data_IF_138582470398
#
_entry.id   IF_138582470398
#
_cell.length_a   1.000
_cell.length_b   1.000
_cell.length_c   1.000
_cell.angle_alpha   90.00
_cell.angle_beta   90.00
_cell.angle_gamma   90.00
#
_symmetry.space_group_name_H-M   'P 1'
#
loop_
_entity.id
_entity.type
_entity.pdbx_description
1 polymer ?
#
# COMPACT_ATOMS: atom_id res chain seq x y z
N UNK A 1 13.34 -0.24 -71.87
CA UNK A 1 14.37 -1.08 -70.94
C UNK A 1 12.81 -1.73 -70.14
N UNK A 2 12.53 -3.07 -70.59
CA UNK A 2 11.38 -4.24 -69.65
C UNK A 2 11.89 -4.53 -68.92
N UNK A 3 11.78 -4.17 -67.41
CA UNK A 3 11.83 -5.04 -66.29
C UNK A 3 10.95 -5.98 -65.56
N UNK A 4 11.63 -7.45 -66.31
CA UNK A 4 11.00 -8.11 -65.75
C UNK A 4 10.90 -8.64 -64.40
N UNK A 5 10.01 -8.61 -63.62
CA UNK A 5 9.82 -8.41 -62.01
C UNK A 5 9.37 -10.36 -61.86
N UNK A 6 10.34 -11.01 -61.21
CA UNK A 6 10.26 -12.58 -60.86
C UNK A 6 9.15 -12.81 -59.74
N UNK A 7 8.18 -13.63 -60.37
CA UNK A 7 7.13 -13.72 -59.38
C UNK A 7 7.41 -14.20 -58.08
N UNK A 8 8.44 -15.18 -58.05
CA UNK A 8 8.85 -15.30 -56.58
C UNK A 8 9.96 -14.71 -55.88
N UNK A 9 10.44 -13.33 -56.46
CA UNK A 9 11.31 -12.17 -55.64
C UNK A 9 10.29 -11.35 -54.97
N UNK A 10 8.73 -10.82 -55.96
CA UNK A 10 7.61 -10.26 -55.42
C UNK A 10 7.23 -11.57 -53.66
N UNK A 11 6.92 -12.88 -53.91
CA UNK A 11 6.51 -13.65 -52.96
C UNK A 11 7.57 -13.19 -51.77
N UNK A 12 8.79 -13.51 -52.23
CA UNK A 12 9.95 -13.31 -51.19
C UNK A 12 10.07 -11.81 -50.21
N UNK A 13 9.91 -11.02 -50.67
CA UNK A 13 9.88 -9.92 -50.48
C UNK A 13 8.23 -9.36 -49.67
N UNK A 14 6.99 -9.69 -49.83
CA UNK A 14 5.54 -9.95 -48.75
C UNK A 14 6.07 -10.80 -48.09
N UNK A 15 6.22 -12.29 -48.38
CA UNK A 15 6.85 -12.95 -46.62
C UNK A 15 7.34 -12.17 -45.83
N UNK A 16 8.85 -11.46 -46.14
CA UNK A 16 9.75 -10.82 -45.62
C UNK A 16 9.02 -9.35 -44.87
N UNK A 17 8.05 -8.70 -45.58
CA UNK A 17 7.11 -7.88 -44.72
C UNK A 17 6.23 -8.68 -43.95
N UNK A 18 5.97 -9.61 -44.01
CA UNK A 18 4.76 -9.86 -43.12
C UNK A 18 5.68 -10.66 -41.80
N UNK A 19 6.53 -11.23 -41.71
CA UNK A 19 7.17 -11.67 -40.99
C UNK A 19 8.04 -10.41 -40.26
N UNK A 20 8.04 -9.30 -41.03
CA UNK A 20 8.55 -7.94 -39.77
C UNK A 20 7.58 -7.77 -39.00
N UNK A 21 6.47 -7.69 -39.78
CA UNK A 21 5.14 -7.05 -39.01
C UNK A 21 4.74 -7.98 -38.08
N UNK A 22 4.52 -8.90 -38.01
CA UNK A 22 4.46 -9.94 -37.12
C UNK A 22 5.26 -9.93 -36.03
N UNK A 23 6.63 -10.02 -36.06
CA UNK A 23 7.43 -9.84 -35.19
C UNK A 23 7.44 -8.84 -34.51
N UNK A 24 6.90 -7.67 -35.21
CA UNK A 24 7.03 -6.16 -34.02
C UNK A 24 6.08 -6.04 -33.74
N UNK A 25 4.57 -7.07 -34.08
CA UNK A 25 3.26 -6.84 -33.24
C UNK A 25 3.72 -7.42 -31.94
N UNK A 26 4.67 -9.29 -31.99
CA UNK A 26 4.81 -9.90 -30.80
C UNK A 26 5.70 -9.22 -29.99
N UNK A 27 6.47 -8.38 -30.55
CA UNK A 27 7.44 -8.04 -29.30
C UNK A 27 6.62 -6.23 -28.64
N UNK A 28 6.43 -5.96 -29.43
CA UNK A 28 5.49 -4.44 -29.20
C UNK A 28 4.34 -4.65 -28.18
N UNK A 29 3.83 -5.93 -27.99
CA UNK A 29 3.01 -6.66 -27.09
C UNK A 29 3.77 -7.04 -25.83
N UNK A 30 4.54 -8.33 -26.05
CA UNK A 30 5.59 -8.88 -25.09
C UNK A 30 5.86 -7.16 -23.74
N UNK A 31 6.64 -6.31 -24.15
CA UNK A 31 6.50 -5.03 -23.15
C UNK A 31 4.86 -4.70 -22.28
N UNK A 32 4.41 -5.29 -22.65
CA UNK A 32 3.10 -4.07 -21.91
C UNK A 32 3.29 -5.58 -20.68
N UNK A 33 3.64 -4.51 -19.75
CA UNK A 33 3.29 -5.04 -18.19
C UNK A 33 2.10 -5.26 -18.02
N UNK A 34 1.40 -5.96 -18.28
CA UNK A 34 -0.09 -6.52 -17.40
C UNK A 34 -0.03 -5.99 -15.54
N UNK A 35 -0.69 -4.76 -15.30
CA UNK A 35 -0.87 -4.40 -14.16
C UNK A 35 -1.24 -6.30 -13.58
N UNK A 36 -1.29 -6.23 -12.12
CA UNK A 36 -1.43 -7.56 -11.69
C UNK A 36 -2.97 -7.42 -11.59
N UNK A 37 -3.62 -8.57 -11.57
CA UNK A 37 -5.23 -8.95 -11.50
C UNK A 37 -5.97 -8.29 -10.53
N UNK A 38 -6.65 -7.04 -10.68
CA UNK A 38 -7.23 -6.97 -9.84
C UNK A 38 -6.94 -5.26 -9.33
N UNK A 39 -5.97 -4.71 -10.26
CA UNK A 39 -5.46 -3.28 -9.87
C UNK A 39 -6.34 -2.19 -10.75
N UNK A 40 -7.33 -1.43 -9.43
CA UNK A 40 -7.35 0.02 -9.92
C UNK A 40 -6.21 0.78 -9.76
N UNK A 41 -5.81 1.12 -11.13
CA UNK A 41 -4.66 2.43 -10.86
C UNK A 41 -5.12 3.39 -9.75
N UNK A 42 -3.86 3.27 -8.74
CA UNK A 42 -3.66 4.33 -7.47
C UNK A 42 -2.75 4.74 -7.52
N UNK A 43 -2.85 6.60 -7.45
CA UNK A 43 -1.93 7.85 -7.25
C UNK A 43 -1.93 7.66 -5.84
N UNK A 44 -0.97 7.97 -5.46
CA UNK A 44 0.21 8.87 -4.25
C UNK A 44 0.10 10.22 -4.16
N UNK A 45 -0.75 10.45 -3.37
CA UNK A 45 -0.85 12.10 -2.92
C UNK A 45 -0.26 12.35 -2.30
N UNK A 46 0.76 12.99 -1.74
CA UNK A 46 1.89 13.26 -0.50
C UNK A 46 0.90 14.47 0.34
N UNK A 47 1.14 14.79 1.57
CA UNK A 47 0.26 15.60 2.51
C UNK A 47 1.98 16.26 3.01
N UNK A 48 1.49 16.88 4.08
CA UNK A 48 2.25 17.77 5.10
C UNK A 48 2.23 16.45 6.16
N UNK A 49 3.11 15.75 6.79
CA UNK A 49 2.75 14.88 7.44
C UNK A 49 2.02 14.78 8.63
N UNK A 50 1.02 14.35 9.26
CA UNK A 50 0.27 14.50 10.30
C UNK A 50 -0.19 13.04 10.92
N UNK A 51 0.07 13.48 12.43
CA UNK A 51 -0.54 12.37 13.56
C UNK A 51 -1.86 12.20 13.37
N UNK A 52 -1.92 11.17 13.08
CA UNK A 52 -3.10 10.31 12.80
C UNK A 52 -3.80 9.40 14.38
N UNK A 53 -2.97 8.73 14.66
CA UNK A 53 -2.88 8.14 16.00
C UNK A 53 -1.95 8.44 16.85
N UNK A 54 -1.65 8.70 18.82
CA UNK A 54 -0.47 8.86 19.38
C UNK A 54 -1.85 7.51 20.88
N UNK A 55 -1.21 6.04 20.75
CA UNK A 55 -1.59 5.50 21.74
C UNK A 55 -1.09 5.40 23.31
N UNK A 56 -0.06 6.76 23.40
CA UNK A 56 0.74 6.61 24.43
C UNK A 56 -0.22 7.65 25.68
N UNK A 57 0.12 7.25 26.64
CA UNK A 57 -0.60 7.84 27.69
C UNK A 57 -0.52 9.26 27.62
N UNK A 58 -1.95 10.37 27.90
CA UNK A 58 -1.28 12.06 28.18
C UNK A 58 0.02 12.30 28.69
N UNK A 59 0.70 13.47 27.81
CA UNK A 59 0.12 14.43 27.70
C UNK A 59 0.36 13.94 25.61
N UNK A 60 0.57 12.67 25.11
CA UNK A 60 1.11 12.75 24.17
C UNK A 60 -0.04 12.36 23.12
N UNK A 61 -0.90 11.78 23.85
CA UNK A 61 -1.67 10.95 23.26
C UNK A 61 -2.85 11.85 22.35
N UNK A 62 -3.38 11.01 20.97
CA UNK A 62 -3.50 11.86 19.82
C UNK A 62 -4.63 11.06 19.60
N UNK A 63 -6.05 11.23 19.18
CA UNK A 63 -7.24 10.57 18.96
C UNK A 63 -7.57 9.62 19.92
N UNK A 64 -8.94 8.70 20.09
CA UNK A 64 -9.50 8.42 21.10
C UNK A 64 -8.97 7.05 21.34
N UNK A 65 -7.58 6.38 20.72
CA UNK A 65 -7.17 5.08 20.82
C UNK A 65 -6.26 4.93 22.46
N UNK A 66 -5.97 4.21 23.29
CA UNK A 66 -5.17 4.13 24.16
C UNK A 66 -4.36 2.70 24.04
N UNK A 67 -3.04 2.64 24.89
CA UNK A 67 -2.25 1.65 24.43
C UNK A 67 -3.27 -0.09 23.92
N UNK A 68 -1.90 -0.48 23.06
CA UNK A 68 -3.02 -1.15 22.48
C UNK A 68 -2.71 -2.73 23.63
N UNK A 69 -3.58 -3.13 23.89
CA UNK A 69 -3.43 -4.75 24.59
C UNK A 69 -3.33 -6.39 23.99
N UNK A 70 -3.46 -6.74 24.63
CA UNK A 70 -3.51 -8.58 24.33
C UNK A 70 -4.21 -9.03 23.47
N UNK A 71 -4.08 -9.41 22.24
CA UNK A 71 -4.85 -9.97 21.10
C UNK A 71 -5.65 -9.01 21.14
N UNK A 72 -5.39 -7.38 21.08
CA UNK A 72 -6.43 -6.24 20.77
C UNK A 72 -6.49 -6.07 19.01
N UNK A 73 -7.53 -6.29 18.82
CA UNK A 73 -7.95 -5.22 17.67
C UNK A 73 -8.63 -3.89 17.64
N UNK A 74 -7.94 -2.86 17.04
CA UNK A 74 -8.93 -1.20 17.04
C UNK A 74 -9.12 -1.14 15.74
N UNK A 75 -10.01 -0.51 15.88
CA UNK A 75 -10.37 0.10 14.30
C UNK A 75 -10.47 1.71 13.78
N UNK A 76 -9.34 2.03 13.57
CA UNK A 76 -8.80 3.34 13.69
C UNK A 76 -9.68 4.18 11.97
N UNK A 77 -9.89 4.91 11.75
CA UNK A 77 -10.90 6.15 11.03
C UNK A 77 -10.00 7.05 10.82
N UNK A 78 -9.84 6.61 9.26
CA UNK A 78 -8.70 7.31 8.40
C UNK A 78 -9.05 8.99 7.77
N UNK A 79 -10.64 8.59 6.88
CA UNK A 79 -11.16 9.62 6.45
C UNK A 79 -11.88 10.80 7.26
N UNK A 80 -11.72 11.91 6.70
CA UNK A 80 -12.58 12.89 7.39
C UNK A 80 -11.40 13.42 8.50
N UNK A 81 -12.00 14.17 9.44
CA UNK A 81 -10.85 14.72 10.71
C UNK A 81 -10.82 13.74 11.71
N UNK A 82 -9.47 13.43 11.76
CA UNK A 82 -9.48 12.34 12.40
C UNK A 82 -7.87 12.56 13.43
N UNK A 83 -7.27 12.61 14.36
CA UNK A 83 -6.25 13.03 15.11
C UNK A 83 -5.79 14.87 14.86
N UNK A 84 -4.53 14.68 14.21
CA UNK A 84 -3.98 15.72 13.86
C UNK A 84 -4.50 15.71 11.85
N UNK A 85 -4.86 15.00 11.34
CA UNK A 85 -5.10 14.76 10.76
C UNK A 85 -6.33 15.17 9.42
N UNK A 86 -6.44 15.64 7.94
CA UNK A 86 -7.96 15.67 7.67
C UNK A 86 -7.40 14.90 5.80
N UNK A 87 -8.42 13.87 5.80
CA UNK A 87 -8.05 12.86 4.68
C UNK A 87 -9.34 12.91 3.62
N UNK A 88 -9.16 13.18 2.71
CA UNK A 88 -10.54 13.09 2.16
C UNK A 88 -11.19 11.90 1.56
N UNK A 89 -12.70 11.60 1.52
CA UNK A 89 -13.06 10.85 1.61
C UNK A 89 -13.10 9.60 0.60
N UNK A 90 -12.65 10.20 -0.67
CA UNK A 90 -11.72 9.11 -1.87
C UNK A 90 -10.75 8.44 -1.79
N UNK A 91 -10.09 8.55 -0.46
CA UNK A 91 -8.86 8.00 0.04
C UNK A 91 -9.10 6.67 0.32
N UNK A 92 -8.05 5.92 -0.83
CA UNK A 92 -8.67 4.10 -1.22
C UNK A 92 -7.36 3.35 -0.40
N UNK A 93 -6.51 4.15 0.61
CA UNK A 93 -5.23 3.82 1.01
C UNK A 93 -4.59 4.58 1.85
N UNK A 94 -3.60 4.45 2.51
CA UNK A 94 -2.47 5.45 3.57
C UNK A 94 -1.04 5.07 3.07
N UNK A 95 -0.33 6.05 2.81
CA UNK A 95 1.38 5.49 3.52
C UNK A 95 1.36 5.94 4.61
N UNK A 96 1.85 5.59 5.83
CA UNK A 96 2.58 5.58 7.05
C UNK A 96 3.60 5.43 7.10
N UNK A 97 3.81 6.29 8.28
CA UNK A 97 5.08 6.22 9.15
C UNK A 97 4.62 5.58 10.48
N UNK A 98 4.87 4.17 10.68
CA UNK A 98 4.23 3.89 12.16
C UNK A 98 5.28 3.42 13.15
N UNK A 99 5.43 3.72 14.49
CA UNK A 99 6.43 3.77 15.01
C UNK A 99 5.80 3.03 16.50
N UNK A 100 6.47 1.97 16.83
CA UNK A 100 6.13 0.64 17.89
C UNK A 100 7.16 1.27 19.21
N UNK A 101 6.54 1.41 20.50
CA UNK A 101 7.29 1.94 21.76
C UNK A 101 6.57 1.40 22.80
N UNK A 102 7.23 1.03 23.62
CA UNK A 102 6.56 1.00 25.26
C UNK A 102 6.36 -0.71 25.17
N UNK A 103 6.63 -1.91 24.38
CA UNK A 103 6.13 -2.94 23.84
C UNK A 103 6.88 -3.69 25.64
N UNK A 104 5.34 -4.41 26.21
CA UNK A 104 5.91 -5.21 27.69
C UNK A 104 6.23 -6.25 27.14
N UNK A 105 6.47 -7.19 25.90
CA UNK A 105 6.85 -8.61 25.79
C UNK A 105 6.99 -8.62 24.43
N UNK A 106 7.64 -9.75 23.58
CA UNK A 106 7.64 -9.94 22.14
C UNK A 106 6.67 -10.19 21.81
N UNK A 107 6.21 -9.42 20.18
CA UNK A 107 4.78 -9.12 19.89
C UNK A 107 4.58 -8.88 18.53
N UNK A 108 3.78 -8.60 17.60
CA UNK A 108 3.80 -8.41 16.34
C UNK A 108 2.27 -7.16 16.29
N UNK A 109 2.47 -6.12 15.23
CA UNK A 109 1.85 -5.58 14.84
C UNK A 109 1.20 -5.52 13.39
N UNK A 110 0.12 -5.72 13.28
CA UNK A 110 -0.54 -6.03 11.56
C UNK A 110 -1.84 -5.11 11.61
N UNK A 111 -1.44 -4.52 10.40
CA UNK A 111 -2.53 -2.89 9.74
C UNK A 111 -2.85 -3.80 8.25
N UNK A 112 -4.42 -3.28 8.41
CA UNK A 112 -5.15 -3.91 7.20
C UNK A 112 -6.64 -3.62 7.19
N UNK A 113 -7.54 -3.01 5.91
CA UNK A 113 -8.56 -2.39 5.93
C UNK A 113 -9.66 -3.23 6.62
N UNK A 114 -9.83 -4.87 6.27
CA UNK A 114 -11.32 -5.14 7.48
C UNK A 114 -10.80 -6.90 7.24
N UNK A 115 -11.85 -7.35 7.44
CA UNK A 115 -11.93 -8.44 7.24
C UNK A 115 -10.90 -9.26 8.99
N UNK A 116 -10.52 -11.06 8.29
CA UNK A 116 -9.82 -11.61 9.07
C UNK A 116 -8.59 -10.89 9.46
N UNK A 117 -7.27 -11.35 10.43
CA UNK A 117 -6.18 -10.88 10.33
C UNK A 117 -5.29 -11.50 9.79
N UNK A 118 -4.52 -10.47 9.20
CA UNK A 118 -3.52 -11.59 8.14
C UNK A 118 -2.60 -12.21 8.75
N UNK A 119 -1.82 -13.23 8.39
CA UNK A 119 -0.86 -13.71 8.77
C UNK A 119 0.60 -13.56 9.08
N UNK A 120 0.78 -12.37 7.88
CA UNK A 120 2.19 -11.37 8.07
C UNK A 120 2.02 -10.00 9.12
N UNK A 121 2.95 -9.85 10.06
CA UNK A 121 3.19 -8.72 10.51
C UNK A 121 4.01 -7.42 9.98
N UNK A 122 3.24 -6.19 10.60
CA UNK A 122 4.41 -5.03 9.86
C UNK A 122 5.53 -4.49 11.03
N UNK A 123 5.28 -5.03 12.14
CA UNK A 123 6.29 -4.51 13.18
C UNK A 123 6.32 -5.31 14.25
N UNK A 124 7.55 -5.67 14.83
CA UNK A 124 7.55 -6.90 15.74
C UNK A 124 8.54 -6.23 16.68
N UNK A 125 7.54 -5.72 17.83
CA UNK A 125 8.79 -4.88 18.98
C UNK A 125 8.87 -5.23 20.47
N UNK A 126 10.18 -5.40 20.97
CA UNK A 126 10.08 -6.11 22.01
C UNK A 126 10.56 -5.39 23.27
N UNK A 127 10.72 -5.92 24.44
CA UNK A 127 10.80 -4.84 25.82
C UNK A 127 12.11 -4.76 25.77
N UNK A 128 12.35 -3.34 26.16
CA UNK A 128 14.03 -2.30 25.92
C UNK A 128 14.11 -1.80 24.94
N UNK A 129 13.77 -2.52 23.50
CA UNK A 129 13.93 -2.12 22.40
C UNK A 129 14.05 -0.13 22.35
N UNK A 130 14.80 0.39 21.49
CA UNK A 130 14.01 1.54 21.19
C UNK A 130 12.99 1.56 20.46
N UNK A 131 12.70 2.88 20.01
CA UNK A 131 11.43 3.03 18.98
C UNK A 131 11.50 2.37 17.86
N UNK A 132 10.75 1.62 17.34
CA UNK A 132 10.86 0.99 16.17
C UNK A 132 9.61 1.18 15.48
N UNK A 133 10.80 2.17 14.41
CA UNK A 133 9.60 2.48 13.43
C UNK A 133 9.87 1.02 11.50
N UNK A 134 8.30 1.45 11.00
CA UNK A 134 8.67 0.92 9.85
C UNK A 134 7.45 1.96 8.96
N UNK A 135 7.95 1.94 7.77
CA UNK A 135 6.96 2.67 6.53
C UNK A 135 5.76 1.15 6.16
N UNK A 136 4.51 1.53 6.41
CA UNK A 136 3.12 0.97 6.06
C UNK A 136 2.71 1.87 5.55
N UNK A 137 2.22 0.68 4.28
CA UNK A 137 1.06 0.86 3.13
C UNK A 137 -0.06 0.18 3.73
N UNK A 138 -1.23 0.94 4.02
CA UNK A 138 -2.67 -0.19 3.73
C UNK A 138 -3.40 0.34 3.04
N UNK A 139 -4.29 -0.50 3.01
CA UNK A 139 -5.64 -0.21 1.83
C UNK A 139 -6.46 0.26 2.71
N UNK A 140 -8.09 0.88 2.56
CA UNK A 140 -8.73 1.11 3.73
C UNK A 140 -9.99 0.19 3.46
N UNK A 141 -10.94 0.55 4.39
CA UNK A 141 -12.19 -0.47 4.29
C UNK A 141 -13.14 0.43 3.73
N UNK A 142 -14.27 -0.11 3.03
CA UNK A 142 -15.32 0.85 2.95
C UNK A 142 -15.77 1.54 4.03
N UNK A 143 -15.72 3.14 3.63
CA UNK A 143 -16.03 4.13 4.74
C UNK A 143 -14.72 4.92 5.35
N UNK A 144 -13.34 4.55 5.11
CA UNK A 144 -11.80 4.78 5.05
C UNK A 144 -11.46 4.65 6.09
N UNK A 145 -11.67 3.35 7.11
CA UNK A 145 -11.28 2.77 7.89
C UNK A 145 -10.01 1.67 8.04
N UNK A 146 -9.20 1.39 8.49
CA UNK A 146 -8.46 1.02 8.80
C UNK A 146 -8.22 -0.41 9.99
N UNK A 147 -7.62 -1.39 10.15
CA UNK A 147 -7.84 -2.09 11.46
C UNK A 147 -6.08 -2.33 11.66
N UNK A 148 -5.77 -1.86 13.59
CA UNK A 148 -4.50 -2.03 14.26
C UNK A 148 -4.45 -3.22 15.13
N UNK A 149 -3.93 -4.26 14.97
CA UNK A 149 -3.67 -5.38 15.75
C UNK A 149 -2.43 -5.35 16.75
N UNK A 150 -2.51 -5.67 17.97
CA UNK A 150 -1.54 -6.33 18.57
C UNK A 150 -2.05 -7.72 19.33
N UNK A 151 -0.62 -8.58 18.95
CA UNK A 151 -0.84 -9.85 19.38
C UNK A 151 -0.47 -10.27 20.82
N UNK A 152 0.59 -10.03 21.47
CA UNK A 152 0.93 -9.81 22.95
C UNK A 152 1.28 -8.73 23.86
N UNK A 153 1.24 -9.09 24.92
CA UNK A 153 1.13 -8.20 25.86
C UNK A 153 0.41 -6.27 25.70
N UNK A 154 1.12 -5.27 25.99
CA UNK A 154 0.64 -4.11 25.45
C UNK A 154 1.90 -3.78 25.14
N UNK A 155 1.58 -2.63 23.86
CA UNK A 155 2.38 -1.36 23.18
C UNK A 155 1.56 -0.79 22.76
N UNK A 156 2.57 0.61 23.02
CA UNK A 156 2.08 1.87 22.17
C UNK A 156 2.72 2.12 20.50
N UNK A 157 1.54 2.74 19.75
CA UNK A 157 1.40 2.90 18.86
C UNK A 157 1.41 4.03 18.02
N UNK A 158 2.69 4.76 17.73
CA UNK A 158 2.36 6.28 17.21
C UNK A 158 2.32 6.03 15.48
N UNK A 159 1.62 6.23 14.33
CA UNK A 159 0.81 6.26 13.53
C UNK A 159 0.75 8.00 12.87
N UNK A 160 1.74 8.07 11.75
CA UNK A 160 1.95 9.86 11.33
C UNK A 160 1.40 9.30 9.99
N UNK A 161 0.94 10.04 8.90
CA UNK A 161 0.78 9.70 7.75
C UNK A 161 1.67 10.66 6.86
N UNK A 162 2.07 10.08 6.13
CA UNK A 162 2.79 10.79 4.89
C UNK A 162 2.49 11.37 3.33
N UNK A 163 1.09 10.11 3.34
CA UNK A 163 0.34 10.25 2.07
C UNK A 163 -1.17 9.49 1.85
N UNK A 164 -1.61 9.53 1.10
CA UNK A 164 -3.19 8.82 1.00
C UNK A 164 -2.84 8.35 -0.87
N UNK A 165 -3.71 7.49 -0.99
CA UNK A 165 -4.03 6.63 -2.17
C UNK A 165 -5.23 6.74 -2.48
N UNK A 166 -5.55 7.99 -4.12
CA UNK A 166 -6.78 7.69 -4.49
C UNK A 166 -6.55 6.69 -5.62
N UNK A 167 -7.81 6.51 -6.43
CA UNK A 167 -8.30 5.99 -7.65
C UNK A 167 -7.65 6.56 -8.25
N UNK A 168 -7.10 6.44 -9.62
CA UNK A 168 -7.04 7.17 -10.96
C UNK A 168 -8.11 7.45 -11.94
#
# INVERSE_FOLDING_TARGET
MMVTIRVRSIVWFATGVVVALVASLVVLQAWRVDAAPGDSDTTLVPITPCRLVDTRPAPFRVGPHATLGVAETTTVQATGTNGECVIPAEAVGLAMNVTAVNATVETFLTFWPSGDLPLAANLNPAPGQPPNPNSVTVSLAAGGSFKAYNNAGTVDAVIDLNGYYINT
#
